data_IF_225966696846
#
_entry.id   IF_225966696846
#
_cell.length_a   1.000
_cell.length_b   1.000
_cell.length_c   1.000
_cell.angle_alpha   90.00
_cell.angle_beta   90.00
_cell.angle_gamma   90.00
#
_symmetry.space_group_name_H-M   'P 1'
#
loop_
_entity.id
_entity.type
_entity.pdbx_description
1 polymer ?
#
# COMPACT_ATOMS: atom_id res chain seq x y z
N UNK A 1 -24.11 6.12 11.18
CA UNK A 1 -24.11 6.74 9.83
C UNK A 1 -25.43 5.75 8.82
N UNK A 2 -25.74 6.30 8.40
CA UNK A 2 -26.82 5.99 7.45
C UNK A 2 -26.07 5.44 6.22
N UNK A 3 -26.97 4.74 5.10
CA UNK A 3 -26.27 4.38 3.95
C UNK A 3 -25.72 5.49 3.38
N UNK A 4 -24.75 5.75 2.63
CA UNK A 4 -23.83 6.77 2.19
C UNK A 4 -23.77 6.31 0.68
N UNK A 5 -23.59 6.96 -0.15
CA UNK A 5 -22.78 6.81 -1.85
C UNK A 5 -21.83 7.60 -1.60
N UNK A 6 -20.67 7.02 -1.74
CA UNK A 6 -19.55 7.35 -2.11
C UNK A 6 -18.90 7.20 -3.13
N UNK A 7 -18.54 8.79 -4.34
CA UNK A 7 -17.68 8.46 -5.39
C UNK A 7 -16.09 8.75 -5.08
N UNK A 8 -15.57 7.45 -5.39
CA UNK A 8 -14.22 7.34 -5.33
C UNK A 8 -13.27 7.90 -6.36
N UNK A 9 -12.63 8.30 -6.32
CA UNK A 9 -11.45 8.85 -7.70
C UNK A 9 -9.97 8.27 -7.42
N UNK A 10 -9.60 7.98 -8.50
CA UNK A 10 -8.05 7.29 -8.57
C UNK A 10 -6.99 7.85 -9.52
N UNK A 11 -6.22 8.19 -9.67
CA UNK A 11 -4.84 8.41 -10.60
C UNK A 11 -4.70 7.00 -11.46
N UNK A 12 -4.78 5.94 -10.53
CA UNK A 12 -4.39 4.72 -11.59
C UNK A 12 -5.70 3.65 -11.05
N UNK A 13 -5.94 2.70 -12.34
CA UNK A 13 -7.04 1.86 -12.01
C UNK A 13 -6.81 0.75 -12.98
N UNK A 14 -7.59 -0.35 -12.58
CA UNK A 14 -7.62 -1.48 -13.19
C UNK A 14 -7.01 -1.29 -15.21
N UNK A 15 -6.77 -2.07 -15.42
CA UNK A 15 -6.33 -3.77 -15.42
C UNK A 15 -4.77 -3.15 -14.31
N UNK A 16 -4.54 -2.30 -14.46
CA UNK A 16 -2.73 -1.81 -13.69
C UNK A 16 -3.32 -1.94 -12.04
N UNK A 17 -2.78 -2.53 -11.27
CA UNK A 17 -3.05 -2.62 -9.74
C UNK A 17 -1.62 -2.03 -9.11
N UNK A 18 -1.53 -1.04 -8.46
CA UNK A 18 -0.65 -0.40 -7.48
C UNK A 18 -1.41 -0.75 -5.79
N UNK A 19 -0.22 -0.33 -4.58
CA UNK A 19 -0.94 -0.30 -3.60
C UNK A 19 -2.32 0.75 -3.29
N UNK A 20 -2.24 1.69 -4.08
CA UNK A 20 -3.24 2.68 -3.91
C UNK A 20 -4.70 2.13 -4.52
N UNK A 21 -4.69 1.37 -5.53
CA UNK A 21 -5.73 0.72 -6.41
C UNK A 21 -6.41 -0.67 -5.49
N UNK A 22 -5.45 -1.37 -4.92
CA UNK A 22 -5.19 -2.28 -3.94
C UNK A 22 -6.86 -2.18 -2.66
N UNK A 23 -6.06 -0.94 -1.87
CA UNK A 23 -6.25 0.27 -0.68
C UNK A 23 -7.86 1.01 -1.53
N UNK A 24 -7.84 1.26 -2.25
CA UNK A 24 -9.49 1.40 -2.41
C UNK A 24 -10.47 0.54 -2.79
N UNK A 25 -9.77 -0.42 -3.51
CA UNK A 25 -10.55 -1.65 -3.52
C UNK A 25 -11.40 -2.18 -2.04
N UNK A 26 -10.37 -2.23 -1.62
CA UNK A 26 -10.41 -2.70 0.43
C UNK A 26 -11.41 -2.04 0.84
N UNK A 27 -11.01 -0.55 1.10
CA UNK A 27 -12.14 0.25 1.39
C UNK A 27 -13.49 0.65 0.38
N UNK A 28 -13.65 0.00 -0.22
CA UNK A 28 -14.78 0.37 -1.39
C UNK A 28 -15.26 -0.92 -0.83
N UNK A 29 -14.96 -2.56 -0.75
CA UNK A 29 -15.51 -3.55 -0.55
C UNK A 29 -16.14 -3.44 1.08
N UNK A 30 -15.43 -2.89 2.24
CA UNK A 30 -15.46 -2.58 3.32
C UNK A 30 -16.91 -1.81 3.43
N UNK A 31 -17.30 -0.86 2.47
CA UNK A 31 -17.97 0.12 2.66
C UNK A 31 -19.69 -1.07 1.95
N UNK A 32 -19.14 -1.23 1.07
CA UNK A 32 -20.10 -2.10 0.32
C UNK A 32 -20.94 -3.41 1.56
N UNK A 33 -19.84 -3.55 2.29
CA UNK A 33 -20.16 -4.94 3.19
C UNK A 33 -21.29 -4.37 4.61
N UNK A 34 -21.25 -2.70 4.98
CA UNK A 34 -21.66 -2.03 5.78
C UNK A 34 -23.08 -1.35 4.95
N UNK A 35 -23.17 -1.36 3.29
CA UNK A 35 -24.60 -1.40 2.95
C UNK A 35 -24.66 0.42 2.23
N UNK A 36 -23.39 0.55 2.36
CA UNK A 36 -22.71 1.85 1.62
C UNK A 36 -22.77 1.57 0.09
N UNK A 37 -23.42 2.53 -0.67
CA UNK A 37 -22.89 2.61 -2.22
C UNK A 37 -21.58 3.04 -2.89
N UNK A 38 -21.18 2.07 -3.09
CA UNK A 38 -19.83 3.01 -4.26
C UNK A 38 -19.87 2.85 -5.84
N UNK A 39 -19.22 4.26 -6.38
CA UNK A 39 -19.00 4.36 -7.43
C UNK A 39 -18.11 5.25 -7.81
N UNK A 40 -17.37 4.72 -9.14
CA UNK A 40 -15.71 5.09 -8.86
C UNK A 40 -15.40 5.72 -10.13
N UNK A 41 -14.70 6.91 -10.05
CA UNK A 41 -14.15 7.70 -11.39
C UNK A 41 -13.13 7.57 -11.11
N UNK A 42 -12.58 6.93 -12.30
CA UNK A 42 -11.06 6.33 -12.74
C UNK A 42 -10.79 7.17 -14.36
N UNK A 43 -9.60 7.04 -14.88
CA UNK A 43 -8.64 7.57 -15.97
C UNK A 43 -8.88 6.11 -17.01
N UNK A 44 -9.18 6.64 -18.20
CA UNK A 44 -9.56 5.35 -19.24
C UNK A 44 -8.49 4.91 -19.51
N UNK A 45 -7.89 3.32 -19.71
CA UNK A 45 -7.06 2.42 -19.93
C UNK A 45 -7.10 1.44 -21.04
N UNK A 46 -6.08 1.00 -21.52
CA UNK A 46 -6.18 0.45 -22.98
C UNK A 46 -6.71 -1.51 -21.83
N UNK A 47 -7.04 -2.08 -22.58
CA UNK A 47 -7.43 -3.68 -21.78
C UNK A 47 -8.17 -3.55 -20.90
N UNK A 48 -8.90 -2.72 -20.58
CA UNK A 48 -10.20 -2.79 -19.25
C UNK A 48 -10.68 -4.17 -19.17
N UNK A 49 -11.03 -4.80 -17.94
CA UNK A 49 -11.73 -5.62 -17.84
C UNK A 49 -13.22 -5.31 -16.83
N UNK A 50 -13.88 -6.34 -16.64
CA UNK A 50 -14.98 -6.18 -16.30
C UNK A 50 -14.44 -5.80 -14.59
N UNK A 51 -15.71 -4.63 -14.15
CA UNK A 51 -15.35 -4.24 -12.37
C UNK A 51 -16.54 -4.69 -11.86
N UNK A 52 -16.67 -4.87 -10.90
CA UNK A 52 -17.83 -5.16 -9.67
C UNK A 52 -19.18 -4.43 -10.02
N UNK A 53 -18.08 -3.21 -9.81
CA UNK A 53 -18.58 -1.58 -9.30
C UNK A 53 -18.92 -0.45 -10.46
N UNK A 54 -19.72 0.15 -10.45
CA UNK A 54 -20.14 1.09 -11.48
C UNK A 54 -18.75 2.19 -11.74
N UNK A 55 -18.18 1.75 -12.82
CA UNK A 55 -17.19 2.88 -13.48
C UNK A 55 -17.49 4.26 -14.24
N UNK A 56 -16.97 5.27 -13.92
CA UNK A 56 -17.25 6.56 -14.72
C UNK A 56 -15.45 6.54 -15.08
N UNK A 57 -15.05 6.20 -16.91
CA UNK A 57 -13.76 6.51 -17.34
C UNK A 57 -13.90 7.90 -17.95
N UNK A 58 -12.78 8.44 -17.69
CA UNK A 58 -12.44 9.52 -17.70
C UNK A 58 -11.08 9.50 -19.13
N UNK A 59 -11.54 10.40 -20.25
CA UNK A 59 -10.12 10.41 -21.31
C UNK A 59 -8.93 10.67 -20.70
N UNK A 60 -7.65 9.84 -21.17
CA UNK A 60 -6.31 9.88 -20.45
C UNK A 60 -5.19 9.53 -21.14
N UNK A 61 -4.30 9.95 -20.84
CA UNK A 61 -2.51 9.82 -21.38
C UNK A 61 -1.76 9.11 -20.54
N UNK A 62 -1.28 7.31 -20.77
CA UNK A 62 -0.14 7.56 -19.96
C UNK A 62 0.64 7.86 -19.63
N UNK A 63 1.26 7.90 -18.10
CA UNK A 63 2.33 8.23 -17.89
C UNK A 63 3.72 7.59 -18.29
N UNK A 64 4.77 8.32 -18.95
CA UNK A 64 6.00 6.86 -19.46
C UNK A 64 6.85 6.79 -18.87
N UNK A 65 6.88 7.14 -17.78
CA UNK A 65 7.87 6.83 -16.48
C UNK A 65 7.39 5.58 -15.08
N UNK A 66 6.13 5.64 -14.89
CA UNK A 66 5.92 4.95 -14.36
C UNK A 66 4.69 4.32 -14.54
N UNK A 67 4.59 2.83 -14.98
CA UNK A 67 3.28 2.10 -15.61
C UNK A 67 1.96 2.12 -15.22
N UNK A 68 1.07 2.34 -15.61
CA UNK A 68 0.11 2.25 -15.09
C UNK A 68 -0.83 3.66 -14.64
N UNK A 69 0.11 4.34 -14.29
CA UNK A 69 -0.38 6.00 -14.02
C UNK A 69 -0.75 6.75 -15.03
N UNK A 70 -2.10 7.49 -14.93
CA UNK A 70 -2.75 7.94 -16.19
C UNK A 70 -2.67 9.16 -15.64
N UNK A 71 -2.49 10.46 -16.94
CA UNK A 71 -3.15 12.05 -16.64
C UNK A 71 -4.36 11.96 -17.42
N UNK A 72 -5.75 12.39 -16.27
CA UNK A 72 -6.36 12.71 -17.29
C UNK A 72 -6.31 14.48 -17.77
N UNK A 73 -6.31 14.36 -19.34
CA UNK A 73 -5.95 15.90 -19.55
C UNK A 73 -7.42 16.19 -19.90
N UNK A 74 -9.12 15.71 -19.74
CA UNK A 74 -10.00 16.56 -20.10
C UNK A 74 -10.83 15.91 -19.03
N UNK A 75 -11.21 17.13 -17.82
CA UNK A 75 -12.59 17.05 -17.08
C UNK A 75 -13.75 16.22 -17.64
N UNK A 76 -13.99 16.17 -18.99
CA UNK A 76 -14.67 15.56 -19.61
C UNK A 76 -16.42 15.69 -18.82
N UNK A 77 -17.13 14.81 -19.01
CA UNK A 77 -18.71 15.22 -18.42
C UNK A 77 -18.29 15.17 -17.03
N UNK A 78 -17.59 14.91 -15.77
CA UNK A 78 -17.56 14.71 -14.22
C UNK A 78 -18.19 15.03 -13.56
N UNK A 79 -18.58 16.51 -13.84
CA UNK A 79 -19.23 17.36 -13.36
C UNK A 79 -20.54 17.23 -13.18
N UNK A 80 -21.14 16.63 -14.64
CA UNK A 80 -22.86 16.29 -15.04
C UNK A 80 -22.76 15.24 -14.41
N UNK A 81 -21.90 14.00 -14.48
CA UNK A 81 -21.82 12.60 -13.76
C UNK A 81 -21.81 13.01 -12.20
N UNK A 82 -21.29 13.56 -11.46
CA UNK A 82 -21.81 14.10 -9.88
C UNK A 82 -22.95 14.27 -9.69
N UNK A 83 -22.88 15.39 -10.89
CA UNK A 83 -24.89 15.96 -10.55
C UNK A 83 -25.86 14.88 -10.72
N UNK A 84 -25.65 14.08 -11.36
CA UNK A 84 -26.53 12.56 -11.95
C UNK A 84 -26.47 11.75 -10.62
N UNK A 85 -25.11 11.44 -10.18
CA UNK A 85 -25.10 10.47 -9.48
C UNK A 85 -25.72 10.96 -7.59
N UNK A 86 -25.75 12.14 -7.48
CA UNK A 86 -25.71 13.20 -6.19
C UNK A 86 -25.13 12.45 -4.83
N UNK A 87 -23.65 12.00 -5.12
CA UNK A 87 -22.72 11.10 -4.20
C UNK A 87 -23.05 12.24 -2.75
N UNK A 88 -22.31 11.50 -1.94
CA UNK A 88 -23.07 11.85 0.04
C UNK A 88 -21.41 12.42 0.08
N UNK A 89 -20.41 11.97 -0.54
CA UNK A 89 -18.95 12.17 -0.39
C UNK A 89 -18.15 11.92 -1.59
N UNK A 90 -17.49 12.50 -1.79
CA UNK A 90 -16.44 12.41 -2.89
C UNK A 90 -14.93 12.25 -2.32
N UNK A 91 -14.47 10.95 -2.13
CA UNK A 91 -13.37 10.35 -2.16
C UNK A 91 -12.55 10.44 -3.17
N UNK A 92 -10.70 11.08 -2.63
CA UNK A 92 -9.98 11.22 -3.62
C UNK A 92 -8.84 9.68 -3.24
N UNK A 93 -8.36 8.71 -4.13
CA UNK A 93 -7.68 7.90 -3.83
C UNK A 93 -5.94 9.03 -5.28
N UNK A 94 -5.93 9.66 -5.48
CA UNK A 94 -4.85 10.00 -6.33
C UNK A 94 -4.26 11.52 -5.72
N UNK A 95 -3.26 11.80 -6.10
CA UNK A 95 -2.67 13.30 -5.85
C UNK A 95 -2.25 13.96 -6.69
N UNK A 96 -2.96 13.67 -8.65
CA UNK A 96 -2.62 14.76 -9.57
C UNK A 96 -3.79 14.97 -10.21
N UNK A 97 -4.37 14.77 -11.15
CA UNK A 97 -5.71 15.30 -11.89
C UNK A 97 -6.89 14.76 -11.51
N UNK A 98 -6.68 13.66 -10.75
CA UNK A 98 -8.04 13.08 -10.35
C UNK A 98 -7.82 13.93 -9.13
N UNK A 99 -7.27 14.48 -7.62
CA UNK A 99 -7.16 15.32 -7.00
C UNK A 99 -7.83 16.73 -7.33
N UNK A 100 -7.24 17.30 -8.27
CA UNK A 100 -8.07 18.93 -9.28
C UNK A 100 -9.22 18.42 -8.96
N UNK A 101 -9.86 17.26 -10.02
CA UNK A 101 -11.29 17.27 -10.23
C UNK A 101 -12.09 16.90 -9.53
N UNK A 102 -11.65 16.29 -8.50
CA UNK A 102 -12.73 15.75 -7.36
C UNK A 102 -12.92 17.10 -6.23
N UNK A 103 -11.63 18.18 -6.11
CA UNK A 103 -11.65 19.03 -5.51
C UNK A 103 -12.69 20.36 -6.08
N UNK A 104 -12.28 19.87 -7.29
CA UNK A 104 -13.42 21.26 -8.22
C UNK A 104 -14.79 20.87 -8.30
N UNK A 105 -14.89 19.75 -8.55
CA UNK A 105 -16.28 19.01 -8.05
C UNK A 105 -17.08 19.27 -6.74
N UNK A 106 -16.63 18.98 -5.72
CA UNK A 106 -16.04 19.09 -4.18
C UNK A 106 -16.76 20.76 -3.89
N UNK A 107 -16.29 21.64 -4.52
CA UNK A 107 -16.24 22.71 -4.29
C UNK A 107 -17.76 23.73 -5.35
N UNK A 108 -17.72 23.22 -6.00
CA UNK A 108 -18.82 23.44 -7.68
C UNK A 108 -20.11 22.69 -6.85
N UNK A 109 -20.07 21.92 -6.03
CA UNK A 109 -21.38 20.95 -5.78
C UNK A 109 -21.83 20.83 -4.18
N UNK A 110 -20.68 21.42 -3.28
CA UNK A 110 -20.93 21.65 -1.80
C UNK A 110 -20.96 20.14 -1.65
N UNK A 111 -20.41 19.48 -1.85
CA UNK A 111 -20.55 17.74 -1.03
C UNK A 111 -18.53 18.00 -0.20
N UNK A 112 -19.06 17.22 0.81
CA UNK A 112 -17.90 17.14 1.67
C UNK A 112 -16.43 16.09 0.62
N UNK A 113 -15.46 16.48 0.91
CA UNK A 113 -14.48 16.09 -0.11
C UNK A 113 -13.50 15.74 0.90
N UNK A 114 -12.76 14.23 0.70
CA UNK A 114 -11.41 13.69 1.40
C UNK A 114 -10.49 13.14 0.20
N UNK A 115 -9.09 13.24 1.29
CA UNK A 115 -7.90 12.56 0.40
C UNK A 115 -7.17 11.67 1.14
N UNK A 116 -7.01 11.09 0.78
CA UNK A 116 -5.97 9.67 1.05
C UNK A 116 -5.14 9.45 0.27
N UNK A 117 -3.74 10.03 1.22
CA UNK A 117 -2.11 10.27 0.81
C UNK A 117 -1.79 8.46 0.81
N UNK A 118 -1.94 8.02 -0.33
CA UNK A 118 -1.37 6.65 -0.90
C UNK A 118 0.35 6.93 -1.00
N UNK A 119 0.97 7.71 -1.41
CA UNK A 119 2.16 7.65 -1.97
C UNK A 119 2.80 9.12 -1.64
N UNK A 120 4.02 9.43 -1.21
CA UNK A 120 5.00 10.19 -1.04
C UNK A 120 5.78 10.85 -2.56
N UNK A 121 4.66 11.87 -2.28
CA UNK A 121 5.36 11.94 -4.28
C UNK A 121 6.11 12.88 -3.94
N UNK A 122 7.10 13.55 -3.23
CA UNK A 122 8.41 14.46 -3.28
C UNK A 122 9.20 13.34 -2.94
N UNK A 123 8.98 11.75 -2.74
CA UNK A 123 10.02 10.72 -3.03
C UNK A 123 9.91 9.98 -4.51
N UNK A 124 8.58 9.84 -4.73
CA UNK A 124 7.80 9.39 -5.78
C UNK A 124 8.51 10.04 -7.15
N UNK A 125 8.47 11.66 -7.27
CA UNK A 125 9.04 12.17 -8.20
C UNK A 125 10.29 12.35 -8.32
N UNK A 126 11.46 11.67 -7.43
CA UNK A 126 12.73 11.37 -7.33
C UNK A 126 13.20 10.15 -8.02
N UNK A 127 12.25 9.00 -8.30
CA UNK A 127 12.38 8.00 -8.71
C UNK A 127 11.64 7.47 -10.14
N UNK A 128 10.50 8.27 -10.31
CA UNK A 128 10.27 8.22 -11.58
C UNK A 128 9.42 9.71 -12.40
N UNK A 129 10.28 11.05 -12.04
CA UNK A 129 10.37 12.20 -13.22
C UNK A 129 11.12 12.00 -14.25
N UNK A 130 10.56 12.39 -15.58
CA UNK A 130 11.12 12.13 -16.83
C UNK A 130 12.17 13.05 -17.06
N UNK A 131 12.35 13.59 -16.26
CA UNK A 131 12.80 15.36 -16.36
C UNK A 131 14.48 15.16 -15.47
N UNK A 132 15.47 15.42 -15.83
CA UNK A 132 16.93 15.54 -14.75
C UNK A 132 16.77 16.57 -14.03
N UNK A 133 15.30 17.28 -13.48
CA UNK A 133 15.09 18.03 -12.44
C UNK A 133 16.03 17.59 -10.79
N UNK A 134 16.95 18.26 -10.28
CA UNK A 134 17.44 18.25 -9.34
C UNK A 134 16.52 18.19 -7.96
N UNK A 135 16.73 17.87 -7.22
CA UNK A 135 15.79 17.14 -5.87
C UNK A 135 16.04 18.45 -4.86
N UNK A 136 16.20 19.13 -5.16
CA UNK A 136 16.59 20.59 -4.56
C UNK A 136 15.71 21.70 -5.04
N UNK A 137 15.48 21.71 -5.95
CA UNK A 137 14.57 22.47 -6.84
C UNK A 137 12.57 21.89 -7.12
N UNK A 138 12.59 20.36 -7.56
CA UNK A 138 11.47 19.63 -7.20
C UNK A 138 10.55 19.30 -6.09
N UNK A 139 11.39 18.71 -5.51
CA UNK A 139 10.96 18.84 -3.98
C UNK A 139 10.18 19.77 -2.96
N UNK A 140 10.74 20.89 -2.89
CA UNK A 140 9.74 22.10 -2.27
C UNK A 140 8.72 22.45 -3.32
N UNK A 141 8.18 22.50 -4.39
CA UNK A 141 7.86 22.41 -5.59
C UNK A 141 6.47 21.30 -5.35
N UNK A 142 6.80 20.31 -5.33
CA UNK A 142 5.68 19.21 -4.68
C UNK A 142 4.92 19.58 -3.33
N UNK A 143 6.02 19.44 -2.45
CA UNK A 143 5.25 20.01 -1.03
C UNK A 143 4.67 21.75 -1.04
N UNK A 144 4.78 22.49 -2.22
CA UNK A 144 3.99 23.54 -2.14
C UNK A 144 2.73 23.51 -2.73
N UNK A 145 2.67 22.80 -3.79
CA UNK A 145 1.41 21.91 -4.42
C UNK A 145 0.39 21.03 -3.23
N UNK A 146 0.72 20.58 -2.71
CA UNK A 146 0.31 19.55 -1.38
C UNK A 146 -0.12 20.17 -0.36
N UNK A 147 0.40 21.41 -0.01
CA UNK A 147 0.13 22.59 0.90
C UNK A 147 -1.51 23.07 0.86
N UNK A 148 -1.37 23.64 -0.93
CA UNK A 148 -2.30 24.05 -1.24
C UNK A 148 -3.53 23.24 -1.93
N UNK A 149 -3.39 22.09 -1.98
CA UNK A 149 -4.69 20.72 -2.73
C UNK A 149 -5.00 20.22 -1.16
N UNK A 150 -3.98 20.46 0.18
CA UNK A 150 -4.52 19.45 0.92
C UNK A 150 -5.16 20.49 2.05
N UNK A 151 -4.79 21.78 2.15
CA UNK A 151 -5.58 22.85 3.28
C UNK A 151 -6.88 23.12 2.58
N UNK A 152 -7.50 22.60 1.22
CA UNK A 152 -8.71 22.43 0.62
C UNK A 152 -9.43 21.83 0.91
N UNK A 153 -9.16 20.52 1.09
CA UNK A 153 -9.67 19.21 1.16
C UNK A 153 -10.06 19.03 2.92
N UNK A 154 -11.71 19.00 3.60
CA UNK A 154 -12.01 18.83 4.66
C UNK A 154 -11.61 17.97 5.30
N UNK A 155 -11.10 16.72 5.04
CA UNK A 155 -10.43 15.60 5.83
C UNK A 155 -9.38 15.10 4.84
N UNK A 156 -8.01 15.20 5.70
CA UNK A 156 -6.80 13.85 4.36
C UNK A 156 -6.98 13.05 5.77
N UNK A 157 -6.75 11.99 4.78
CA UNK A 157 -6.55 10.54 5.25
C UNK A 157 -5.04 9.76 5.25
N UNK A 158 -4.53 9.86 6.59
CA UNK A 158 -3.27 9.22 6.28
C UNK A 158 -3.35 7.96 6.80
N UNK A 159 -2.70 7.04 5.77
CA UNK A 159 -2.69 5.31 5.96
C UNK A 159 -2.13 5.31 7.37
N UNK A 160 -1.44 5.85 7.86
CA UNK A 160 -0.27 5.62 9.30
C UNK A 160 -0.31 6.88 9.81
N UNK A 161 0.13 6.38 11.09
CA UNK A 161 0.67 7.78 12.09
C UNK A 161 2.02 8.92 11.22
N UNK A 162 3.06 8.00 11.33
CA UNK A 162 4.34 8.15 10.66
C UNK A 162 3.62 9.48 9.36
N UNK A 163 3.04 8.82 8.63
CA UNK A 163 2.66 9.83 7.40
C UNK A 163 1.88 11.18 7.72
N UNK A 164 1.05 10.96 8.94
CA UNK A 164 0.37 12.00 9.33
C UNK A 164 1.62 12.97 9.78
N UNK A 165 2.47 12.58 10.88
CA UNK A 165 3.32 13.64 11.34
C UNK A 165 4.40 14.06 10.78
N UNK A 166 4.57 13.36 9.24
CA UNK A 166 5.16 13.90 7.97
C UNK A 166 4.51 14.73 7.75
N UNK A 167 3.45 14.82 6.97
CA UNK A 167 2.61 15.89 6.35
C UNK A 167 2.66 17.12 7.28
N UNK A 168 2.40 17.10 8.98
CA UNK A 168 2.48 18.66 9.70
C UNK A 168 4.37 19.11 9.61
N UNK A 169 4.74 18.08 9.82
CA UNK A 169 6.04 18.57 10.01
C UNK A 169 7.34 19.45 8.45
N UNK A 170 6.16 18.61 7.57
CA UNK A 170 6.26 19.67 5.89
C UNK A 170 5.69 20.69 6.00
N UNK A 171 4.79 21.27 6.95
CA UNK A 171 4.10 22.34 6.86
C UNK A 171 2.55 22.43 5.83
N UNK A 172 2.13 21.20 6.47
CA UNK A 172 0.50 21.04 5.78
C UNK A 172 -0.30 20.77 6.67
N UNK A 173 -1.20 22.38 6.60
CA UNK A 173 -2.28 22.70 7.38
C UNK A 173 -3.41 22.17 6.78
N UNK A 174 -4.04 21.26 7.45
CA UNK A 174 -4.68 20.12 7.24
C UNK A 174 -6.07 20.92 7.94
N UNK A 175 -7.81 20.92 7.51
CA UNK A 175 -9.03 21.49 7.79
C UNK A 175 -8.82 19.92 9.46
N UNK A 176 -8.87 19.01 8.89
CA UNK A 176 -8.54 17.60 9.73
C UNK A 176 -7.69 16.79 9.01
N UNK A 177 -6.72 16.34 9.97
CA UNK A 177 -6.37 14.72 9.48
C UNK A 177 -6.72 13.68 10.24
N UNK A 178 -6.97 12.82 9.55
CA UNK A 178 -7.64 11.51 10.47
C UNK A 178 -6.36 10.41 9.83
N UNK A 179 -6.00 9.06 10.75
CA UNK A 179 -5.36 8.03 10.79
C UNK A 179 -6.64 7.04 10.12
N UNK A 180 -6.23 6.80 8.96
CA UNK A 180 -7.06 5.67 8.74
C UNK A 180 -6.50 4.31 7.90
N UNK A 181 -6.01 3.43 8.19
CA UNK A 181 -5.16 2.72 7.61
C UNK A 181 -5.82 1.73 7.09
N UNK A 182 -5.75 1.17 5.67
CA UNK A 182 -5.87 0.67 4.66
C UNK A 182 -6.03 -0.95 5.55
N UNK A 183 -7.53 -1.61 5.34
CA UNK A 183 -7.67 -2.89 5.92
C UNK A 183 -7.16 -4.38 5.55
N UNK A 184 -6.95 -5.25 5.94
CA UNK A 184 -5.81 -6.40 5.80
C UNK A 184 -7.68 -7.05 5.71
N UNK A 185 -8.16 -8.23 4.40
CA UNK A 185 -8.95 -9.02 4.70
C UNK A 185 -8.03 -10.01 4.86
N UNK A 186 -8.67 -10.43 6.40
CA UNK A 186 -8.51 -11.70 7.04
C UNK A 186 -9.27 -12.94 6.51
N UNK A 187 -10.45 -13.14 5.81
CA UNK A 187 -10.94 -13.98 4.96
C UNK A 187 -9.94 -14.66 3.50
N UNK A 188 -9.07 -13.55 3.22
CA UNK A 188 -8.37 -14.06 2.42
C UNK A 188 -6.73 -14.31 2.34
N UNK A 189 -6.34 -13.69 3.42
CA UNK A 189 -5.02 -13.97 4.32
C UNK A 189 -5.54 -14.44 5.58
N UNK A 190 -5.09 -15.42 5.30
CA UNK A 190 -5.52 -16.39 6.54
C UNK A 190 -4.43 -17.80 7.04
N UNK A 191 -4.13 -18.37 8.08
CA UNK A 191 -3.28 -19.26 8.28
C UNK A 191 -3.88 -20.53 7.01
N UNK A 192 -5.25 -20.74 6.92
CA UNK A 192 -5.84 -21.94 6.44
C UNK A 192 -5.55 -21.93 5.34
N UNK A 193 -5.08 -20.53 4.38
CA UNK A 193 -4.33 -21.21 3.28
C UNK A 193 -3.18 -21.70 3.37
N UNK A 194 -2.87 -22.13 4.15
CA UNK A 194 -1.08 -23.27 4.52
C UNK A 194 -1.74 -24.19 3.38
N UNK A 195 -0.60 -24.53 2.64
CA UNK A 195 -0.51 -25.82 1.62
C UNK A 195 0.78 -26.28 1.70
N UNK A 196 0.95 -27.19 2.31
CA UNK A 196 2.36 -28.39 2.10
C UNK A 196 3.10 -28.39 1.31
N UNK A 197 2.30 -28.82 -0.22
CA UNK A 197 2.73 -28.76 -1.81
C UNK A 197 3.03 -27.60 -2.65
N UNK A 198 2.72 -26.53 -1.58
CA UNK A 198 3.15 -25.09 -2.48
C UNK A 198 4.54 -24.78 -2.60
N UNK A 199 5.06 -25.32 -1.45
CA UNK A 199 7.13 -24.71 -1.78
C UNK A 199 7.16 -25.86 -2.46
N UNK A 200 7.33 -27.14 -2.81
CA UNK A 200 7.61 -28.19 -3.50
C UNK A 200 7.32 -27.14 -4.92
N UNK A 201 7.02 -26.11 -5.25
CA UNK A 201 6.82 -25.86 -6.98
C UNK A 201 8.15 -25.21 -7.11
N UNK A 202 9.00 -24.94 -5.62
CA UNK A 202 10.15 -23.86 -5.59
C UNK A 202 11.00 -24.82 -5.43
N UNK A 203 11.04 -25.73 -4.89
CA UNK A 203 12.51 -27.07 -4.85
C UNK A 203 12.34 -26.64 -3.03
N UNK A 204 11.90 -25.63 -2.48
CA UNK A 204 11.93 -25.47 -1.04
C UNK A 204 11.05 -26.19 0.12
N UNK A 205 11.01 -27.38 -0.45
CA UNK A 205 9.65 -28.45 0.54
C UNK A 205 11.06 -29.04 1.80
N UNK A 206 10.26 -28.64 2.85
CA UNK A 206 11.09 -28.94 4.32
C UNK A 206 12.06 -28.08 4.65
N UNK A 207 12.41 -26.77 4.10
CA UNK A 207 13.00 -25.85 4.51
C UNK A 207 12.60 -24.75 4.86
N UNK A 208 13.18 -23.94 6.54
CA UNK A 208 12.72 -22.76 6.91
C UNK A 208 13.45 -22.00 5.67
N UNK A 209 12.03 -21.03 5.10
CA UNK A 209 11.55 -20.20 4.37
C UNK A 209 11.05 -18.69 4.83
N UNK A 210 12.04 -17.62 4.80
CA UNK A 210 11.87 -16.44 4.62
C UNK A 210 10.94 -15.63 3.46
N UNK A 211 10.06 -15.36 3.37
CA UNK A 211 9.60 -14.51 2.23
C UNK A 211 9.89 -12.87 2.13
N UNK A 212 10.17 -12.44 0.39
CA UNK A 212 9.80 -11.34 0.36
C UNK A 212 8.93 -11.03 -0.30
N UNK A 213 7.61 -9.88 -0.35
CA UNK A 213 6.88 -9.58 -1.64
C UNK A 213 7.17 -8.01 -1.67
N UNK A 214 6.97 -7.70 -2.35
CA UNK A 214 6.83 -6.55 -3.94
C UNK A 214 7.67 -6.69 -5.14
N UNK A 215 6.63 -5.31 -4.98
CA UNK A 215 7.44 -5.03 -7.11
C UNK A 215 9.39 -4.51 -6.66
N UNK A 216 10.19 -5.27 -7.81
CA UNK A 216 11.44 -5.15 -7.75
C UNK A 216 12.21 -3.73 -7.84
N UNK A 217 11.97 -2.78 -7.02
CA UNK A 217 12.99 -1.48 -7.31
C UNK A 217 13.39 -1.52 -6.63
N UNK A 218 14.79 -0.46 -6.05
CA UNK A 218 15.69 -0.08 -5.83
C UNK A 218 14.79 0.65 -3.95
N UNK A 219 13.63 1.48 -4.11
CA UNK A 219 13.57 1.80 -3.03
C UNK A 219 12.95 0.69 -2.05
N UNK A 220 12.64 -0.56 -2.55
CA UNK A 220 12.29 -1.75 -1.97
C UNK A 220 13.64 -2.08 -0.98
N UNK A 221 14.90 -2.12 -1.36
CA UNK A 221 15.76 -2.18 -0.69
C UNK A 221 16.07 -3.83 -0.41
N UNK A 222 15.86 -4.90 -1.41
CA UNK A 222 16.11 -5.85 -1.10
C UNK A 222 18.00 -6.56 -1.50
N UNK A 223 18.50 -5.25 -1.58
CA UNK A 223 19.55 -5.44 -1.22
C UNK A 223 19.84 -5.59 0.08
N UNK A 224 19.43 -4.89 0.96
CA UNK A 224 19.47 -5.08 2.58
C UNK A 224 19.19 -6.66 3.09
N UNK A 225 18.27 -7.46 2.21
CA UNK A 225 17.81 -8.64 2.83
C UNK A 225 18.77 -9.72 2.39
N UNK A 226 19.20 -9.67 0.86
CA UNK A 226 20.28 -10.35 0.27
C UNK A 226 21.29 -10.70 0.89
N UNK A 227 22.20 -8.71 1.55
CA UNK A 227 23.18 -8.82 2.52
C UNK A 227 23.12 -9.97 3.58
N UNK A 228 21.62 -9.88 4.39
CA UNK A 228 21.26 -10.40 5.20
C UNK A 228 21.33 -12.36 4.96
N UNK A 229 20.99 -12.55 3.92
CA UNK A 229 21.31 -14.24 3.64
C UNK A 229 22.69 -14.18 3.38
N UNK A 230 23.21 -13.51 3.50
CA UNK A 230 25.09 -14.19 2.96
C UNK A 230 25.46 -14.07 4.32
N UNK A 231 24.83 -13.11 5.22
CA UNK A 231 25.57 -12.70 6.81
C UNK A 231 24.90 -14.27 8.24
N UNK A 232 23.77 -14.71 7.25
CA UNK A 232 23.11 -15.77 7.35
C UNK A 232 23.32 -16.98 7.23
N UNK A 233 24.49 -17.38 5.75
CA UNK A 233 24.84 -18.22 5.47
C UNK A 233 25.47 -19.57 6.57
N UNK A 234 26.50 -19.40 7.62
CA UNK A 234 27.09 -19.82 8.70
C UNK A 234 26.27 -20.39 9.42
N UNK A 235 25.34 -19.36 9.95
CA UNK A 235 24.91 -19.86 11.33
C UNK A 235 23.03 -21.01 10.87
N UNK A 236 22.53 -20.38 9.79
CA UNK A 236 20.99 -20.83 8.87
C UNK A 236 21.27 -21.09 8.32
N UNK A 237 21.77 -22.15 7.90
CA UNK A 237 22.71 -22.72 6.24
C UNK A 237 21.33 -23.37 5.59
N UNK A 238 20.34 -23.40 6.07
CA UNK A 238 19.05 -23.94 5.29
C UNK A 238 17.98 -22.99 5.00
N UNK A 239 18.28 -21.94 5.94
CA UNK A 239 17.55 -20.98 5.40
C UNK A 239 17.31 -20.50 4.04
N UNK A 240 16.20 -20.68 3.26
CA UNK A 240 15.92 -19.83 2.02
C UNK A 240 14.98 -18.64 2.26
N UNK A 241 15.46 -18.20 0.71
CA UNK A 241 14.69 -16.64 0.76
C UNK A 241 13.71 -16.94 -0.38
N UNK A 242 12.36 -17.00 -0.45
CA UNK A 242 11.34 -16.74 -1.53
C UNK A 242 11.15 -15.25 -1.80
N UNK A 243 11.24 -14.81 -3.02
CA UNK A 243 11.55 -13.25 -3.71
C UNK A 243 10.07 -13.51 -4.74
N UNK A 244 9.06 -12.74 -4.25
CA UNK A 244 7.79 -12.46 -4.99
C UNK A 244 7.77 -11.63 -5.47
N UNK A 245 7.42 -11.36 -6.86
CA UNK A 245 7.10 -9.47 -7.66
C UNK A 245 8.04 -9.41 -8.58
N UNK A 246 7.89 -8.74 -9.18
CA UNK A 246 8.44 -8.19 -10.95
C UNK A 246 8.61 -6.87 -10.63
N UNK A 247 9.74 -6.47 -11.27
CA UNK A 247 9.98 -5.09 -11.49
C UNK A 247 11.53 -4.59 -12.20
N UNK A 248 11.91 -3.46 -12.80
CA UNK A 248 12.99 -3.17 -13.10
C UNK A 248 14.37 -3.40 -12.91
N UNK A 249 14.08 -3.83 -11.22
CA UNK A 249 15.65 -3.60 -10.79
C UNK A 249 15.80 -5.38 -10.15
N UNK A 250 14.86 -6.31 -11.25
CA UNK A 250 15.04 -7.90 -10.86
C UNK A 250 16.54 -8.37 -11.32
N UNK A 251 16.94 -7.92 -12.63
CA UNK A 251 18.13 -8.36 -13.16
C UNK A 251 19.45 -7.95 -12.04
N UNK A 252 18.87 -6.65 -11.63
CA UNK A 252 19.99 -6.33 -10.57
C UNK A 252 20.53 -7.28 -9.41
N UNK A 253 19.38 -7.76 -9.18
CA UNK A 253 18.71 -8.41 -7.51
C UNK A 253 19.61 -9.89 -7.79
N UNK A 254 19.22 -10.28 -9.32
CA UNK A 254 19.62 -11.41 -9.37
C UNK A 254 21.12 -11.62 -9.44
N UNK A 255 21.68 -10.58 -9.93
CA UNK A 255 23.39 -10.18 -9.85
C UNK A 255 24.06 -10.23 -8.71
N UNK A 256 23.03 -9.23 -7.87
CA UNK A 256 23.76 -9.35 -6.62
C UNK A 256 23.69 -10.79 -5.64
N UNK A 257 22.76 -11.24 -5.94
CA UNK A 257 22.68 -12.95 -5.10
C UNK A 257 24.04 -13.31 -5.25
N UNK A 258 24.25 -12.94 -6.69
CA UNK A 258 24.87 -14.22 -7.30
C UNK A 258 26.72 -13.36 -6.73
N UNK A 259 26.70 -12.64 -6.78
CA UNK A 259 27.83 -11.59 -6.63
C UNK A 259 28.19 -12.12 -4.56
N UNK A 260 27.39 -11.97 -4.02
CA UNK A 260 27.21 -12.58 -2.79
C UNK A 260 27.32 -13.55 -1.86
N UNK A 261 27.67 -14.70 -3.54
CA UNK A 261 27.38 -16.58 -2.77
C UNK A 261 25.76 -16.76 -2.76
N UNK A 262 24.72 -16.26 -2.50
CA UNK A 262 23.61 -17.12 -1.91
C UNK A 262 22.47 -17.14 -2.97
N UNK A 263 23.03 -17.30 -4.15
CA UNK A 263 22.31 -17.46 -5.15
C UNK A 263 20.95 -19.09 -5.32
N UNK A 264 21.83 -19.91 -4.78
CA UNK A 264 21.61 -20.77 -4.34
C UNK A 264 20.18 -21.19 -3.18
N UNK A 265 20.58 -20.26 -2.71
CA UNK A 265 19.28 -20.28 -1.79
C UNK A 265 18.53 -18.82 -1.43
N UNK A 266 18.14 -18.40 -2.87
CA UNK A 266 17.26 -17.33 -2.90
C UNK A 266 16.37 -17.45 -4.43
N UNK A 267 15.13 -17.88 -4.04
CA UNK A 267 14.46 -18.16 -5.17
C UNK A 267 13.30 -16.86 -5.67
N UNK A 268 13.59 -16.66 -6.68
CA UNK A 268 12.82 -15.44 -8.10
C UNK A 268 11.67 -16.09 -8.35
N UNK A 269 10.46 -16.18 -7.46
CA UNK A 269 8.99 -16.52 -8.43
C UNK A 269 8.13 -15.70 -9.23
N UNK A 270 8.71 -14.94 -9.47
CA UNK A 270 7.97 -14.09 -10.21
C UNK A 270 6.52 -13.40 -9.83
N UNK A 271 5.82 -13.17 -10.56
CA UNK A 271 4.65 -12.45 -10.00
C UNK A 271 3.76 -13.68 -9.69
N UNK A 272 3.30 -13.90 -8.59
CA UNK A 272 1.77 -14.63 -7.97
C UNK A 272 0.64 -14.21 -8.00
N UNK A 273 -0.15 -14.76 -8.62
CA UNK A 273 -1.67 -14.43 -8.74
C UNK A 273 -2.28 -14.75 -6.60
N UNK A 274 -3.05 -13.72 -6.94
CA UNK A 274 -3.41 -13.38 -5.30
C UNK A 274 -3.87 -14.98 -4.60
N UNK A 275 -4.61 -16.13 -5.23
CA UNK A 275 -4.37 -17.33 -4.56
C UNK A 275 -3.28 -17.42 -4.18
N UNK A 276 -2.68 -17.43 -4.99
CA UNK A 276 -1.08 -18.23 -4.59
C UNK A 276 -0.40 -17.50 -3.65
N UNK A 277 -0.51 -15.81 -3.75
CA UNK A 277 0.47 -15.21 -2.66
C UNK A 277 -0.18 -15.15 -1.60
N UNK A 278 -1.25 -15.18 -1.23
CA UNK A 278 -2.36 -16.07 0.32
C UNK A 278 -1.47 -17.24 0.39
N UNK A 279 -1.43 -17.94 -0.31
CA UNK A 279 -0.49 -19.18 0.37
C UNK A 279 0.76 -19.27 0.60
N UNK A 280 1.40 -18.47 -0.33
CA UNK A 280 2.61 -18.31 0.08
C UNK A 280 2.97 -17.58 1.37
N UNK A 281 1.87 -16.14 1.62
CA UNK A 281 1.82 -16.40 3.14
C UNK A 281 2.20 -16.88 4.36
N UNK A 282 0.45 -18.15 3.73
CA UNK A 282 0.55 -19.02 4.93
C UNK A 282 1.54 -20.17 5.26
N UNK A 283 2.33 -20.52 3.91
CA UNK A 283 3.69 -21.67 3.74
C UNK A 283 4.57 -21.31 4.14
N UNK A 284 5.11 -20.07 4.33
CA UNK A 284 6.56 -19.49 4.52
C UNK A 284 6.79 -19.19 6.17
N UNK A 285 7.69 -18.99 6.46
CA UNK A 285 7.99 -19.06 8.21
C UNK A 285 7.98 -17.85 8.51
N UNK A 286 8.35 -16.34 7.58
CA UNK A 286 8.36 -15.13 7.93
C UNK A 286 8.66 -14.12 6.88
N UNK A 287 7.94 -12.78 7.18
CA UNK A 287 7.92 -11.98 6.08
C UNK A 287 9.16 -11.13 6.46
N UNK A 288 10.02 -10.95 5.65
CA UNK A 288 10.74 -9.74 5.79
C UNK A 288 10.94 -8.52 5.14
N UNK A 289 11.30 -7.45 5.48
CA UNK A 289 10.63 -6.46 4.58
C UNK A 289 11.71 -5.05 4.82
N UNK A 290 12.17 -4.84 3.56
CA UNK A 290 13.34 -3.64 4.20
C UNK A 290 12.79 -2.43 3.24
N UNK A 291 12.04 -2.22 3.04
CA UNK A 291 11.59 -1.17 2.01
C UNK A 291 11.81 0.32 2.95
N UNK A 292 11.97 1.00 2.44
CA UNK A 292 11.96 2.29 2.93
C UNK A 292 11.18 3.45 2.17
N UNK A 293 9.95 2.89 1.62
CA UNK A 293 9.07 3.83 0.75
C UNK A 293 7.65 3.01 0.93
N UNK A 294 7.38 2.86 2.52
CA UNK A 294 6.04 2.69 2.83
C UNK A 294 5.36 3.60 3.19
N UNK A 295 4.09 3.99 2.72
CA UNK A 295 3.02 4.65 3.58
C UNK A 295 2.55 3.68 4.52
N UNK A 296 2.30 2.83 4.34
CA UNK A 296 1.93 1.70 5.18
C UNK A 296 2.46 0.30 5.34
N UNK A 297 2.57 -0.42 4.12
CA UNK A 297 3.42 -1.39 3.81
C UNK A 297 2.21 -2.36 3.78
N UNK A 298 1.47 -2.88 3.10
CA UNK A 298 -0.14 -3.68 2.93
C UNK A 298 0.76 -5.19 3.34
N UNK A 299 2.02 -5.06 2.86
CA UNK A 299 2.59 -6.93 2.65
C UNK A 299 2.64 -7.11 4.05
N UNK A 300 2.85 -5.95 5.33
CA UNK A 300 2.91 -6.44 6.23
C UNK A 300 1.88 -7.16 6.96
N UNK A 301 0.53 -6.38 6.95
CA UNK A 301 -0.53 -6.80 7.17
C UNK A 301 -1.19 -8.00 6.95
N UNK A 302 -0.88 -8.17 5.62
CA UNK A 302 -1.07 -9.42 5.00
C UNK A 302 -0.20 -10.80 5.37
N UNK A 303 0.70 -10.43 5.73
CA UNK A 303 1.47 -11.79 6.35
C UNK A 303 1.08 -11.77 8.19
N UNK A 304 0.69 -10.85 8.37
CA UNK A 304 0.67 -10.97 10.01
C UNK A 304 -1.37 -11.37 10.07
N UNK A 305 -1.76 -11.25 8.89
CA UNK A 305 -3.59 -11.76 8.94
C UNK A 305 -3.37 -13.74 8.80
N UNK A 306 -2.03 -13.62 7.94
CA UNK A 306 -1.72 -15.20 7.86
C UNK A 306 -1.11 -15.94 8.75
N UNK A 307 -0.97 -15.35 10.03
CA UNK A 307 -0.20 -15.43 11.50
C UNK A 307 1.22 -15.77 11.13
N UNK A 308 2.03 -15.23 10.12
CA UNK A 308 3.40 -14.70 9.93
C UNK A 308 4.15 -13.81 10.32
N UNK A 309 4.94 -14.12 11.37
CA UNK A 309 5.70 -12.84 11.79
C UNK A 309 6.58 -12.35 10.95
N UNK A 310 7.04 -11.24 11.26
CA UNK A 310 7.69 -9.60 10.60
C UNK A 310 9.12 -9.63 10.87
N UNK A 311 10.10 -9.90 10.26
CA UNK A 311 11.29 -8.88 9.89
C UNK A 311 11.07 -7.72 9.18
N UNK A 312 11.41 -6.28 10.04
CA UNK A 312 11.28 -5.39 9.51
C UNK A 312 11.90 -4.21 9.70
N UNK A 313 12.03 -3.73 8.46
CA UNK A 313 13.23 -2.28 9.01
C UNK A 313 12.41 -1.28 9.77
N UNK A 314 13.43 -0.89 10.95
CA UNK A 314 12.84 0.33 11.75
C UNK A 314 12.74 1.69 10.64
N UNK A 315 11.41 1.71 9.62
CA UNK A 315 11.16 2.99 8.79
C UNK A 315 10.00 3.37 8.83
N UNK A 316 9.59 4.69 9.14
CA UNK A 316 8.29 4.94 8.75
C UNK A 316 7.12 3.91 9.44
N UNK A 317 6.08 3.59 8.57
CA UNK A 317 4.81 2.88 8.86
C UNK A 317 5.42 1.51 9.50
N UNK A 318 6.13 0.91 8.96
CA UNK A 318 6.55 -0.56 9.70
C UNK A 318 6.38 -0.86 11.03
N UNK A 319 7.03 0.22 11.99
CA UNK A 319 7.29 -0.05 13.20
C UNK A 319 5.75 0.50 14.21
N UNK A 320 4.88 1.19 13.06
CA UNK A 320 3.54 1.17 13.35
C UNK A 320 2.48 -0.61 14.03
N UNK A 321 3.18 -1.57 12.90
CA UNK A 321 2.31 -2.51 12.59
C UNK A 321 3.32 -4.07 13.17
N UNK A 322 4.94 -3.35 12.85
CA UNK A 322 5.80 -4.71 14.14
C UNK A 322 6.12 -4.30 14.95
N UNK A 323 5.50 -4.99 16.36
CA UNK A 323 5.83 -4.91 17.66
C UNK A 323 6.79 -6.01 17.85
N UNK A 324 7.97 -5.11 18.54
CA UNK A 324 9.11 -5.91 18.79
C UNK A 324 9.40 -7.01 19.53
N UNK A 325 9.62 -8.04 19.28
CA UNK A 325 9.23 -9.61 20.05
C UNK A 325 7.97 -9.90 20.16
N UNK A 326 7.19 -9.10 19.80
CA UNK A 326 5.57 -9.57 20.00
C UNK A 326 5.38 -10.25 18.81
N UNK A 327 4.87 -9.51 17.59
CA UNK A 327 4.81 -9.88 16.24
C UNK A 327 5.57 -9.76 15.11
N UNK A 328 7.03 -9.57 16.03
CA UNK A 328 8.36 -9.61 14.49
C UNK A 328 9.43 -8.86 15.01
N UNK A 329 10.35 -8.67 14.37
CA UNK A 329 11.36 -8.20 15.13
C UNK A 329 11.75 -6.94 14.27
N UNK A 330 12.24 -5.83 14.76
CA UNK A 330 12.32 -4.68 14.25
C UNK A 330 14.11 -4.78 13.74
N UNK A 331 14.46 -4.46 12.76
CA UNK A 331 15.61 -4.11 12.50
C UNK A 331 16.40 -2.50 11.49
N UNK A 332 17.47 -2.48 11.81
CA UNK A 332 18.46 -1.11 11.30
C UNK A 332 19.16 -1.89 9.76
N UNK A 333 19.39 -1.21 8.81
CA UNK A 333 20.35 -1.61 7.79
C UNK A 333 20.99 -2.70 8.33
N UNK A 334 22.00 -2.64 9.04
CA UNK A 334 22.71 -3.38 9.86
C UNK A 334 22.49 -4.47 10.63
N UNK A 335 21.42 -4.40 11.02
CA UNK A 335 20.96 -5.58 11.70
C UNK A 335 19.65 -6.85 11.43
N UNK A 336 19.79 -6.58 10.03
CA UNK A 336 18.54 -7.50 9.36
C UNK A 336 18.95 -8.90 9.35
N UNK A 337 19.71 -9.48 9.49
CA UNK A 337 20.76 -10.85 10.17
C UNK A 337 19.87 -11.01 11.12
N UNK A 338 20.16 -10.41 12.09
CA UNK A 338 20.16 -10.59 13.96
C UNK A 338 18.48 -10.47 13.87
N UNK A 339 17.82 -9.98 13.36
CA UNK A 339 16.27 -9.29 13.53
C UNK A 339 15.44 -10.90 12.68
N UNK A 340 15.96 -11.47 11.81
CA UNK A 340 15.94 -12.64 10.68
C UNK A 340 15.95 -14.02 12.11
N UNK A 341 17.20 -14.12 12.63
CA UNK A 341 17.77 -14.86 13.38
C UNK A 341 16.38 -15.32 14.98
N UNK A 342 15.91 -13.86 15.10
CA UNK A 342 14.92 -13.43 16.34
C UNK A 342 13.94 -14.12 15.91
N UNK A 343 13.42 -13.59 15.02
CA UNK A 343 11.45 -14.17 14.21
C UNK A 343 12.03 -15.54 14.23
N UNK A 344 12.63 -16.11 13.40
CA UNK A 344 12.69 -18.00 13.66
C UNK A 344 12.58 -18.69 14.63
N UNK A 345 13.73 -18.20 15.41
CA UNK A 345 13.97 -18.91 16.67
C UNK A 345 12.28 -18.78 18.07
N UNK A 346 11.58 -17.67 17.40
CA UNK A 346 10.15 -17.27 18.24
C UNK A 346 9.22 -17.22 17.83
N UNK A 347 8.80 -17.71 16.04
CA UNK A 347 8.00 -17.78 15.03
C UNK A 347 6.84 -18.21 15.55
N UNK A 348 6.65 -19.60 16.59
CA UNK A 348 5.29 -20.01 17.14
C UNK A 348 4.51 -19.07 18.50
N UNK A 349 5.61 -18.28 18.97
CA UNK A 349 4.71 -17.50 19.92
C UNK A 349 4.66 -15.72 19.19
N UNK A 350 5.35 -16.18 18.37
CA UNK A 350 4.68 -14.04 17.43
C UNK A 350 3.45 -14.62 16.70
N UNK A 351 3.02 -15.91 16.18
CA UNK A 351 2.05 -16.18 15.37
C UNK A 351 0.95 -15.99 16.12
N UNK A 352 0.98 -15.57 17.06
CA UNK A 352 -0.82 -15.56 17.83
C UNK A 352 -0.59 -14.33 17.83
N UNK A 353 0.10 -13.44 17.94
CA UNK A 353 -0.20 -11.79 18.30
C UNK A 353 0.17 -11.25 16.98
N UNK A 354 0.57 -11.91 16.05
CA UNK A 354 0.25 -11.60 14.57
C UNK A 354 -0.85 -11.15 13.72
N UNK A 355 -1.91 -12.79 14.25
CA UNK A 355 -3.23 -12.77 14.33
C UNK A 355 -4.11 -11.60 15.18
N UNK A 356 -3.76 -11.20 16.27
CA UNK A 356 -4.46 -10.48 17.22
C UNK A 356 -4.34 -8.89 16.25
N UNK A 357 -2.53 -8.41 16.46
CA UNK A 357 -2.44 -7.56 15.45
C UNK A 357 -3.28 -7.23 14.21
N UNK A 358 -3.71 -8.02 12.84
CA UNK A 358 -4.38 -7.96 12.09
C UNK A 358 -5.57 -8.06 12.60
N UNK A 359 -6.36 -8.18 13.33
CA UNK A 359 -8.11 -8.09 13.31
C UNK A 359 -7.91 -6.46 13.57
N UNK A 360 -7.13 -6.31 14.37
CA UNK A 360 -7.05 -4.58 14.91
C UNK A 360 -6.98 -3.75 13.55
N UNK A 361 -6.71 -4.58 12.65
CA UNK A 361 -6.19 -3.52 11.14
C UNK A 361 -7.25 -4.69 9.85
N UNK A 362 -8.22 -4.60 10.54
CA UNK A 362 -8.90 -6.03 9.77
C UNK A 362 -9.82 -4.74 8.58
N UNK A 363 -9.89 -5.43 7.82
CA UNK A 363 -11.35 -4.52 6.39
C UNK A 363 -12.25 -3.45 7.26
N UNK A 364 -12.93 -4.66 8.27
CA UNK A 364 -14.07 -3.57 8.96
C UNK A 364 -13.67 -2.92 10.23
N UNK A 365 -12.84 -3.23 10.50
CA UNK A 365 -12.31 -2.25 11.77
C UNK A 365 -11.71 -1.35 11.25
N UNK A 366 -10.93 -0.97 10.17
CA UNK A 366 -10.30 -0.15 9.58
C UNK A 366 -11.80 0.97 8.54
N UNK A 367 -12.80 -0.20 8.20
CA UNK A 367 -13.86 1.01 7.29
C UNK A 367 -14.77 1.84 8.68
N UNK A 368 -14.89 1.12 9.79
CA UNK A 368 -15.52 1.91 11.01
C UNK A 368 -15.04 3.21 11.12
N UNK A 369 -13.24 3.20 10.72
CA UNK A 369 -12.69 4.46 11.09
C UNK A 369 -12.67 5.58 9.61
N UNK A 370 -12.67 4.73 8.69
CA UNK A 370 -13.18 5.14 7.31
C UNK A 370 -14.42 6.40 7.81
N UNK A 371 -15.71 5.48 7.70
CA UNK A 371 -16.85 5.92 8.36
C UNK A 371 -17.17 7.04 9.06
N UNK A 372 -16.02 7.31 10.48
CA UNK A 372 -16.09 8.28 11.53
C UNK A 372 -15.51 9.42 10.43
N UNK A 373 -14.26 9.45 9.85
CA UNK A 373 -13.57 10.34 9.08
C UNK A 373 -14.71 10.78 7.92
N UNK A 374 -15.69 9.92 7.14
CA UNK A 374 -16.97 10.71 6.64
C UNK A 374 -17.72 11.64 6.85
N UNK A 375 -18.08 11.69 8.46
CA UNK A 375 -18.89 12.21 9.49
C UNK A 375 -17.95 13.55 9.70
N UNK A 376 -16.76 13.20 10.05
CA UNK A 376 -16.11 14.33 10.49
C UNK A 376 -16.01 15.83 8.92
N UNK A 377 -16.10 14.63 7.93
CA UNK A 377 -16.05 16.19 6.94
C UNK A 377 -17.22 16.60 6.41
N UNK A 378 -17.89 15.88 7.03
CA UNK A 378 -20.10 16.82 6.35
C UNK A 378 -19.86 17.52 7.36
N UNK A 379 -18.97 17.23 8.98
CA UNK A 379 -18.87 18.83 9.69
C UNK A 379 -18.01 19.71 9.54
N UNK A 380 -17.27 19.32 9.12
CA UNK A 380 -16.03 20.43 8.45
C UNK A 380 -16.33 21.60 7.47
N UNK A 381 -17.09 21.00 6.71
CA UNK A 381 -17.85 21.38 5.26
C UNK A 381 -19.08 22.35 5.81
N UNK A 382 -19.82 21.81 6.99
CA UNK A 382 -20.75 22.71 7.96
C UNK A 382 -20.32 23.38 8.11
N UNK A 383 -19.30 23.70 9.18
CA UNK A 383 -18.70 25.04 9.76
C UNK A 383 -17.89 26.02 8.45
N UNK A 384 -17.23 25.88 7.85
CA UNK A 384 -17.27 26.52 6.99
C UNK A 384 -18.08 27.22 5.34
N UNK A 385 -19.04 26.91 5.85
CA UNK A 385 -20.58 27.73 5.26
C UNK A 385 -21.80 27.97 6.03
#
# INVERSE_FOLDING_TARGET
VGNLKVMMFADSFHPHTDGAVIAMDRQAEGLERRGHEVVVVAPDAPGRKPYPRRVHYLPSVGFKTYAGYRIVHTPGDVMEFVRKEKPDILHCHGLASMAILSLTAARTTKIPHLITFHTMANEAVKYYSPLPIRDDMIVPMVWLYLRGMLKRTEVVIAPSKPIKDELEANGVCMNACEVVPTGVDTNVYSPDNHDKDFLKRFGLDGKPVALHVGRLSHEKRLDIVLGAMKDLARDEPDLHLLVVGKGPAEGHYKRLASDLGVSDRVVFAGFLPDGDLATAYASCDMLVIASTFETQGLVVLEALASGMPVAGIRFRAIPEFVHEGVNGCLFDEESCAEAVRRCLARSDSMRINALATAREYSVDACTEKLERAYALAAEVLARTH
#
